data_IF_778294499677
#
_entry.id   IF_778294499677
#
_cell.length_a   1.000
_cell.length_b   1.000
_cell.length_c   1.000
_cell.angle_alpha   90.00
_cell.angle_beta   90.00
_cell.angle_gamma   90.00
#
_symmetry.space_group_name_H-M   'P 1'
#
loop_
_entity.id
_entity.type
_entity.pdbx_description
1 polymer ?
#
# COMPACT_ATOMS: atom_id res chain seq x y z
N UNK A 1 17.03 -18.42 6.56
CA UNK A 1 15.55 -18.14 5.76
C UNK A 1 14.77 -18.56 6.87
N UNK A 2 13.80 -17.73 7.78
CA UNK A 2 12.66 -18.38 8.88
C UNK A 2 11.63 -18.59 7.48
N UNK A 3 10.78 -20.18 8.01
CA UNK A 3 9.91 -20.26 7.03
C UNK A 3 8.41 -19.15 6.94
N UNK A 4 8.14 -18.73 6.28
CA UNK A 4 6.89 -17.54 6.44
C UNK A 4 5.37 -18.61 6.10
N UNK A 5 5.70 -20.02 5.80
CA UNK A 5 4.54 -21.21 5.46
C UNK A 5 3.50 -20.84 7.34
N UNK A 6 2.49 -20.67 7.13
CA UNK A 6 0.84 -20.14 7.80
C UNK A 6 1.10 -18.64 8.59
N UNK A 7 2.08 -18.21 8.50
CA UNK A 7 2.27 -16.81 9.08
C UNK A 7 1.31 -15.66 8.09
N UNK A 8 0.47 -14.88 8.84
CA UNK A 8 0.14 -13.89 8.70
C UNK A 8 0.75 -12.88 8.31
N UNK A 9 -0.36 -11.95 7.38
CA UNK A 9 0.69 -10.91 6.74
C UNK A 9 -0.31 -9.58 7.34
N UNK A 10 0.04 -8.90 8.20
CA UNK A 10 -0.95 -7.90 8.71
C UNK A 10 -0.33 -6.52 8.88
N UNK A 11 0.68 -6.40 8.76
CA UNK A 11 1.83 -5.26 8.62
C UNK A 11 3.31 -5.68 8.34
N UNK A 12 4.07 -4.52 7.84
CA UNK A 12 5.26 -5.26 7.67
C UNK A 12 6.06 -5.33 9.35
N UNK A 13 5.58 -4.78 10.05
CA UNK A 13 6.21 -4.49 11.06
C UNK A 13 6.75 -5.98 11.82
N UNK A 14 5.54 -6.85 11.33
CA UNK A 14 6.04 -8.23 11.51
C UNK A 14 6.77 -9.15 11.19
N UNK A 15 7.71 -8.11 10.44
CA UNK A 15 8.85 -8.71 9.58
C UNK A 15 10.08 -7.98 9.59
N UNK A 16 11.24 -9.11 9.43
CA UNK A 16 12.96 -8.73 9.21
C UNK A 16 13.02 -8.51 7.65
N UNK A 17 14.12 -7.65 7.27
CA UNK A 17 14.53 -7.13 6.11
C UNK A 17 14.53 -8.35 5.50
N UNK A 18 15.08 -8.98 5.91
CA UNK A 18 15.33 -10.52 4.68
C UNK A 18 14.24 -11.20 4.45
N UNK A 19 13.28 -11.35 5.59
CA UNK A 19 12.12 -11.72 4.90
C UNK A 19 10.98 -10.93 3.67
N UNK A 20 10.90 -9.36 3.84
CA UNK A 20 10.46 -8.37 2.79
C UNK A 20 11.47 -8.56 1.69
N UNK A 21 12.70 -8.66 1.86
CA UNK A 21 14.16 -8.91 0.50
C UNK A 21 13.42 -10.35 0.17
N UNK A 22 12.99 -11.23 0.48
CA UNK A 22 12.63 -12.36 0.21
C UNK A 22 11.43 -12.38 -0.78
N UNK A 23 10.07 -11.88 0.01
CA UNK A 23 9.22 -11.88 -0.61
C UNK A 23 9.15 -10.94 -1.54
N UNK A 24 10.13 -9.32 -1.81
CA UNK A 24 10.18 -8.91 -3.07
C UNK A 24 11.22 -10.08 -3.97
N UNK A 25 12.13 -10.36 -3.61
CA UNK A 25 12.34 -11.42 -4.69
C UNK A 25 11.36 -12.71 -5.51
N UNK A 26 10.63 -13.08 -4.57
CA UNK A 26 10.18 -14.04 -4.90
C UNK A 26 9.02 -13.40 -5.92
N UNK A 27 8.77 -11.87 -5.55
CA UNK A 27 7.34 -11.18 -6.55
C UNK A 27 8.64 -11.37 -7.44
N UNK A 28 9.43 -10.82 -8.06
CA UNK A 28 10.50 -10.58 -9.28
C UNK A 28 10.61 -12.02 -10.29
N UNK A 29 10.19 -13.20 -9.73
CA UNK A 29 10.80 -14.32 -10.18
C UNK A 29 9.24 -14.78 -10.74
N UNK A 30 7.97 -14.62 -10.11
CA UNK A 30 6.94 -15.16 -10.09
C UNK A 30 6.40 -14.10 -11.14
N UNK A 31 6.60 -12.83 -10.88
CA UNK A 31 6.34 -11.81 -11.98
C UNK A 31 6.96 -12.58 -13.62
N UNK A 32 8.26 -12.36 -13.64
CA UNK A 32 8.89 -13.15 -15.32
C UNK A 32 8.16 -14.70 -15.11
N UNK A 33 8.20 -15.28 -13.99
CA UNK A 33 7.72 -16.57 -14.60
C UNK A 33 6.57 -16.70 -15.68
N UNK A 34 5.00 -16.03 -15.20
CA UNK A 34 4.54 -15.47 -15.78
C UNK A 34 4.15 -14.91 -17.30
N UNK A 35 5.49 -14.00 -17.42
CA UNK A 35 5.34 -13.64 -18.65
C UNK A 35 5.84 -14.17 -19.72
N UNK A 36 7.23 -14.89 -18.91
CA UNK A 36 7.58 -16.43 -19.64
C UNK A 36 6.78 -17.53 -20.07
N UNK A 37 5.72 -17.78 -19.37
CA UNK A 37 4.98 -18.58 -19.53
C UNK A 37 5.30 -19.98 -18.71
N UNK A 38 6.58 -19.84 -17.89
CA UNK A 38 6.92 -20.77 -17.34
C UNK A 38 6.09 -21.08 -15.79
N UNK A 39 5.20 -20.07 -15.23
CA UNK A 39 4.87 -20.26 -13.99
C UNK A 39 4.20 -21.28 -13.44
N UNK A 40 3.93 -21.66 -12.10
CA UNK A 40 3.58 -23.23 -11.96
C UNK A 40 2.69 -22.93 -10.86
N UNK A 41 1.29 -23.46 -10.51
CA UNK A 41 0.41 -23.61 -9.37
C UNK A 41 1.12 -23.77 -8.16
N UNK A 42 1.17 -23.10 -6.92
CA UNK A 42 2.00 -23.34 -5.97
C UNK A 42 0.95 -23.54 -4.81
N UNK A 43 -0.48 -22.99 -5.66
CA UNK A 43 -1.66 -23.08 -4.46
C UNK A 43 -2.41 -23.57 -5.26
N UNK A 44 -2.38 -24.59 -5.65
CA UNK A 44 -3.35 -25.75 -6.41
C UNK A 44 -4.28 -26.12 -5.22
N UNK A 45 -5.76 -26.24 -5.95
CA UNK A 45 -6.84 -27.02 -4.63
C UNK A 45 -6.87 -25.84 -3.44
N UNK A 46 -6.16 -24.95 -3.33
CA UNK A 46 -6.45 -23.89 -2.33
C UNK A 46 -8.11 -23.18 -2.42
N UNK A 47 -8.34 -23.07 -1.33
CA UNK A 47 -9.55 -21.58 -1.08
C UNK A 47 -9.47 -20.54 -0.83
N UNK A 48 -9.56 -19.64 -1.08
CA UNK A 48 -9.05 -18.35 -0.52
C UNK A 48 -10.58 -17.54 -0.70
N UNK A 49 -11.01 -16.89 0.53
CA UNK A 49 -11.86 -15.73 0.84
C UNK A 49 -11.24 -14.79 1.21
N UNK A 50 -11.59 -13.89 0.36
CA UNK A 50 -11.58 -12.24 -0.08
C UNK A 50 -12.73 -11.37 0.76
N UNK A 51 -12.85 -10.93 1.93
CA UNK A 51 -13.62 -10.16 3.04
C UNK A 51 -13.38 -9.00 2.76
N UNK A 52 -14.16 -8.05 2.36
CA UNK A 52 -14.54 -6.83 2.26
C UNK A 52 -15.15 -5.96 2.69
N UNK A 53 -14.88 -5.14 3.46
CA UNK A 53 -16.09 -4.01 4.66
C UNK A 53 -16.08 -2.80 3.49
N UNK A 54 -14.79 -2.52 3.09
CA UNK A 54 -14.49 -1.29 2.18
C UNK A 54 -14.25 -1.80 0.62
N UNK A 55 -15.01 -1.34 -0.66
CA UNK A 55 -14.94 -1.75 -1.80
C UNK A 55 -13.37 -1.79 -2.24
N UNK A 56 -13.36 -2.39 -3.24
CA UNK A 56 -11.99 -2.22 -4.39
C UNK A 56 -11.70 -2.72 -5.24
N UNK A 57 -11.58 -1.82 -6.24
CA UNK A 57 -11.19 -2.95 -7.19
C UNK A 57 -9.63 -3.29 -7.84
N UNK A 58 -8.71 -2.43 -7.45
CA UNK A 58 -7.45 -3.22 -7.66
C UNK A 58 -7.10 -4.34 -6.65
N UNK A 59 -7.23 -4.14 -5.44
CA UNK A 59 -7.09 -4.81 -4.38
C UNK A 59 -7.86 -6.84 -4.29
N UNK A 60 -8.95 -6.18 -4.56
CA UNK A 60 -10.19 -7.61 -5.36
C UNK A 60 -9.32 -8.28 -6.48
N UNK A 61 -9.18 -7.63 -7.53
CA UNK A 61 -8.50 -8.05 -8.56
C UNK A 61 -7.01 -8.72 -9.08
N UNK A 62 -6.08 -8.11 -8.12
CA UNK A 62 -4.94 -8.48 -7.69
C UNK A 62 -4.67 -9.63 -6.79
N UNK A 63 -5.94 -9.78 -5.90
CA UNK A 63 -5.91 -11.39 -5.21
C UNK A 63 -6.30 -12.30 -5.87
N UNK A 64 -7.59 -11.58 -6.65
CA UNK A 64 -8.56 -13.12 -7.87
C UNK A 64 -7.56 -13.19 -8.86
N UNK A 65 -6.80 -12.53 -9.67
CA UNK A 65 -5.63 -12.71 -10.74
C UNK A 65 -4.73 -13.49 -9.87
N UNK A 66 -4.13 -13.40 -9.02
CA UNK A 66 -3.10 -13.90 -8.27
C UNK A 66 -3.02 -14.84 -7.60
N UNK A 67 -4.38 -15.39 -6.69
CA UNK A 67 -4.54 -16.68 -6.83
C UNK A 67 -5.06 -17.54 -7.96
N UNK A 68 -5.35 -17.20 -8.52
CA UNK A 68 -6.06 -18.18 -10.31
C UNK A 68 -5.02 -18.37 -10.82
N UNK A 69 -3.77 -17.43 -11.14
CA UNK A 69 -2.24 -18.18 -11.45
C UNK A 69 -2.02 -18.92 -11.13
N UNK A 70 -2.12 -18.72 -9.68
CA UNK A 70 -1.21 -19.69 -9.02
C UNK A 70 -2.32 -21.17 -8.42
N UNK A 71 -3.45 -21.21 -9.44
CA UNK A 71 -4.61 -22.44 -9.14
C UNK A 71 -5.16 -22.80 -7.63
N UNK A 72 -5.67 -21.66 -7.38
CA UNK A 72 -6.18 -21.29 -6.14
C UNK A 72 -7.69 -20.73 -6.60
N UNK A 73 -9.00 -21.34 -5.85
CA UNK A 73 -10.39 -20.56 -5.87
C UNK A 73 -10.11 -19.67 -4.89
N UNK A 74 -10.93 -18.58 -5.43
CA UNK A 74 -11.44 -17.73 -4.58
C UNK A 74 -12.95 -17.31 -4.36
N UNK A 75 -13.14 -17.20 -3.41
CA UNK A 75 -14.91 -16.57 -3.13
C UNK A 75 -15.03 -14.68 -2.40
N UNK A 76 -15.55 -14.19 -3.01
CA UNK A 76 -15.26 -12.90 -2.80
C UNK A 76 -16.49 -12.36 -1.86
N UNK A 77 -16.28 -11.88 -0.70
CA UNK A 77 -17.63 -11.41 0.26
C UNK A 77 -17.55 -10.31 0.31
N UNK A 78 -18.38 -9.58 -0.51
CA UNK A 78 -18.14 -8.01 -0.27
C UNK A 78 -18.98 -6.91 0.84
N UNK A 79 -19.30 -5.96 1.00
CA UNK A 79 -19.43 -4.99 1.95
C UNK A 79 -21.37 -5.59 2.46
N UNK A 80 -21.85 -6.21 1.38
CA UNK A 80 -23.22 -6.18 1.57
C UNK A 80 -23.10 -8.31 2.03
N UNK A 81 -21.72 -9.03 1.63
CA UNK A 81 -22.56 -10.71 1.33
C UNK A 81 -22.02 -10.51 2.71
N UNK A 82 -21.40 -10.36 3.77
CA UNK A 82 -20.99 -10.41 4.85
C UNK A 82 -21.84 -10.63 6.16
N UNK A 83 -22.12 -10.94 7.41
CA UNK A 83 -22.97 -10.74 8.86
C UNK A 83 -22.26 -10.10 9.48
N UNK A 84 -20.41 -10.41 9.25
CA UNK A 84 -19.50 -10.12 10.12
C UNK A 84 -19.91 -8.23 10.73
N UNK A 85 -19.64 -8.02 11.78
CA UNK A 85 -20.12 -6.74 12.80
C UNK A 85 -21.99 -6.47 12.67
N UNK A 86 -22.68 -7.44 12.22
CA UNK A 86 -23.75 -7.19 11.63
C UNK A 86 -24.50 -8.20 12.58
N UNK A 87 -24.73 -9.27 12.59
CA UNK A 87 -25.50 -10.42 13.01
C UNK A 87 -24.32 -11.50 13.86
N UNK A 88 -22.95 -11.49 13.12
CA UNK A 88 -21.98 -11.98 13.49
C UNK A 88 -20.80 -11.60 14.01
N UNK A 89 -20.21 -11.65 15.36
CA UNK A 89 -18.68 -11.21 15.40
C UNK A 89 -17.59 -11.61 14.63
N UNK A 90 -16.86 -10.68 14.86
CA UNK A 90 -15.40 -10.70 14.09
C UNK A 90 -15.10 -12.14 14.41
N UNK A 91 -15.09 -12.61 15.62
CA UNK A 91 -14.25 -13.36 16.01
C UNK A 91 -15.03 -15.11 15.87
N UNK A 92 -16.29 -14.97 15.97
CA UNK A 92 -17.34 -15.94 15.22
C UNK A 92 -16.92 -16.13 13.54
N UNK A 93 -17.08 -15.23 13.00
CA UNK A 93 -16.98 -15.37 11.58
C UNK A 93 -15.21 -15.75 11.17
N UNK A 94 -14.01 -15.46 12.02
CA UNK A 94 -12.93 -15.63 12.15
C UNK A 94 -13.16 -17.68 11.92
N UNK A 95 -13.03 -17.97 12.84
CA UNK A 95 -13.60 -19.34 13.18
C UNK A 95 -14.14 -20.04 11.90
N UNK A 96 -15.39 -19.45 11.55
CA UNK A 96 -16.18 -19.70 10.25
C UNK A 96 -15.48 -20.03 9.08
N UNK A 97 -14.90 -19.00 8.66
CA UNK A 97 -13.99 -19.03 7.69
C UNK A 97 -12.84 -19.93 7.54
N UNK A 98 -11.85 -19.53 8.71
CA UNK A 98 -10.55 -20.80 9.06
C UNK A 98 -11.13 -22.22 9.10
N UNK A 99 -12.67 -22.48 8.83
CA UNK A 99 -12.79 -23.99 9.01
C UNK A 99 -12.97 -24.30 7.51
N UNK A 100 -13.54 -23.31 7.06
CA UNK A 100 -13.81 -23.19 5.30
C UNK A 100 -12.87 -23.40 4.23
N UNK A 101 -11.88 -22.26 4.50
CA UNK A 101 -10.93 -21.78 3.34
C UNK A 101 -9.00 -22.08 4.25
N UNK A 102 -8.77 -21.97 3.50
CA UNK A 102 -7.15 -22.44 3.33
C UNK A 102 -6.18 -20.86 3.80
N UNK A 103 -6.89 -19.81 3.56
CA UNK A 103 -6.34 -18.68 3.56
C UNK A 103 -7.81 -16.96 3.33
N UNK A 104 -7.27 -15.96 4.19
CA UNK A 104 -8.37 -14.82 3.87
C UNK A 104 -7.68 -14.11 3.63
N UNK A 105 -8.01 -13.27 2.87
CA UNK A 105 -7.64 -11.32 2.63
C UNK A 105 -8.84 -10.61 3.37
N UNK A 106 -9.01 -9.66 4.52
CA UNK A 106 -9.62 -8.57 4.78
C UNK A 106 -8.64 -7.37 4.31
N UNK A 107 -10.05 -6.75 3.89
CA UNK A 107 -10.10 -5.30 3.43
C UNK A 107 -11.02 -4.53 3.94
N UNK A 108 -10.80 -3.44 5.26
CA UNK A 108 -12.04 -3.01 5.69
C UNK A 108 -11.20 -1.47 6.67
N UNK A 109 -11.98 -1.28 7.49
CA UNK A 109 -11.77 0.00 8.47
C UNK A 109 -10.29 -0.47 9.70
N UNK A 110 -10.61 -1.61 10.74
CA UNK A 110 -10.06 -1.45 11.90
C UNK A 110 -8.81 -2.58 11.84
N UNK A 111 -7.79 -2.22 12.00
CA UNK A 111 -6.30 -2.98 12.39
C UNK A 111 -6.53 -4.06 13.26
N UNK A 112 -7.64 -3.47 14.53
CA UNK A 112 -8.09 -4.90 15.61
C UNK A 112 -8.99 -5.56 14.48
N UNK A 113 -9.98 -5.80 13.51
CA UNK A 113 -10.21 -6.82 13.01
C UNK A 113 -9.55 -7.72 12.25
N UNK A 114 -8.31 -7.03 11.67
CA UNK A 114 -7.29 -7.70 11.09
C UNK A 114 -6.70 -8.59 11.60
N UNK A 115 -6.53 -8.30 12.88
CA UNK A 115 -5.74 -8.85 14.11
C UNK A 115 -6.84 -9.79 14.66
N UNK A 116 -7.87 -9.67 14.81
CA UNK A 116 -8.88 -10.92 15.12
C UNK A 116 -8.77 -11.74 14.10
N UNK A 117 -9.15 -11.42 13.30
CA UNK A 117 -9.44 -12.74 12.04
C UNK A 117 -8.04 -13.64 11.96
N UNK A 118 -6.53 -12.73 12.31
CA UNK A 118 -5.52 -14.21 12.40
C UNK A 118 -5.21 -14.68 13.59
N UNK A 119 -5.89 -14.19 14.78
CA UNK A 119 -5.78 -14.68 16.02
C UNK A 119 -6.78 -15.94 15.81
N UNK A 120 -8.25 -15.69 15.24
CA UNK A 120 -8.88 -17.23 15.32
C UNK A 120 -9.61 -17.53 14.00
N UNK A 121 -8.91 -17.16 13.44
CA UNK A 121 -9.18 -17.95 11.95
C UNK A 121 -8.57 -19.41 12.17
N UNK A 122 -7.18 -19.60 12.77
CA UNK A 122 -6.34 -20.58 12.06
C UNK A 122 -5.85 -20.99 10.98
N UNK A 123 -5.71 -19.60 10.11
CA UNK A 123 -5.32 -19.69 8.77
C UNK A 123 -4.87 -18.69 8.58
N UNK A 124 -3.66 -18.59 7.28
CA UNK A 124 -3.25 -16.99 7.02
C UNK A 124 -4.51 -16.42 6.65
N UNK A 125 -3.67 -14.83 7.07
CA UNK A 125 -4.29 -13.95 6.98
C UNK A 125 -3.84 -13.02 6.23
N UNK A 126 -4.35 -12.07 5.25
CA UNK A 126 -3.72 -10.80 4.51
C UNK A 126 -4.40 -9.61 4.62
N UNK A 127 -3.26 -8.67 4.96
CA UNK A 127 -3.97 -6.80 5.37
C UNK A 127 -4.08 -6.48 3.70
N UNK A 128 -5.33 -6.38 3.14
CA UNK A 128 -5.45 -6.17 1.65
C UNK A 128 -5.55 -4.28 1.99
N UNK A 129 -6.44 -3.93 3.00
CA UNK A 129 -6.19 -2.54 3.53
C UNK A 129 -6.94 -2.20 4.81
N UNK A 130 -6.50 -1.72 5.72
CA UNK A 130 -7.43 -0.94 7.04
C UNK A 130 -6.77 0.56 7.18
N UNK A 131 -7.19 1.30 7.83
CA UNK A 131 -7.38 2.86 7.86
C UNK A 131 -6.19 3.40 8.91
N UNK A 132 -5.12 2.13 9.39
CA UNK A 132 -4.05 2.42 9.84
C UNK A 132 -2.97 1.94 9.22
N UNK A 133 -2.98 1.19 8.35
CA UNK A 133 -1.94 0.05 7.33
C UNK A 133 -2.36 -0.33 5.92
N UNK A 134 -1.31 -0.35 5.38
CA UNK A 134 -1.60 -0.74 3.87
C UNK A 134 -0.16 -1.42 3.77
N UNK A 135 -0.09 -2.96 3.84
CA UNK A 135 1.31 -3.38 3.17
C UNK A 135 1.37 -4.05 2.37
N UNK A 136 0.10 -4.34 1.79
CA UNK A 136 0.39 -5.01 0.32
C UNK A 136 0.51 -4.38 -0.75
N UNK A 137 0.27 -3.16 -0.50
CA UNK A 137 0.96 -1.72 -1.09
C UNK A 137 2.51 -1.42 -1.40
N UNK A 138 2.63 -1.55 -0.32
CA UNK A 138 4.24 -1.00 -0.21
C UNK A 138 5.32 -2.33 -0.77
N UNK A 139 4.63 -3.13 -0.78
CA UNK A 139 5.36 -4.26 -1.64
C UNK A 139 5.75 -3.90 -3.36
N UNK A 140 4.66 -3.56 -3.24
CA UNK A 140 3.93 -2.91 -4.70
C UNK A 140 5.05 -1.79 -5.16
N UNK A 141 4.79 -1.12 -4.26
CA UNK A 141 5.79 0.44 -4.61
C UNK A 141 7.17 0.08 -4.19
N UNK A 142 8.08 -0.55 -3.56
CA UNK A 142 9.46 -1.08 -3.33
C UNK A 142 9.57 -1.81 -4.56
N UNK A 143 9.13 -2.52 -5.35
CA UNK A 143 9.18 -3.66 -6.23
C UNK A 143 9.18 -2.63 -7.51
N UNK A 144 8.45 -1.70 -7.70
CA UNK A 144 8.48 -0.69 -9.03
C UNK A 144 9.68 0.39 -8.82
N UNK A 145 9.69 0.92 -7.36
CA UNK A 145 10.84 1.75 -7.39
C UNK A 145 12.06 0.97 -7.55
N UNK A 146 12.52 -0.23 -7.18
CA UNK A 146 13.71 -1.20 -7.62
C UNK A 146 13.91 -1.37 -9.29
N UNK A 147 12.67 -1.70 -9.81
CA UNK A 147 12.82 -2.08 -11.56
C UNK A 147 12.81 -1.07 -12.14
N UNK A 148 12.50 0.18 -11.63
CA UNK A 148 12.52 1.46 -12.47
C UNK A 148 13.89 2.01 -12.05
N UNK A 149 14.10 2.38 -10.85
CA UNK A 149 15.45 2.75 -10.22
C UNK A 149 16.90 2.42 -10.63
N UNK A 150 16.68 0.45 -10.88
CA UNK A 150 17.45 0.27 -10.49
C UNK A 150 18.62 -0.06 -9.69
N UNK A 151 18.20 0.70 -8.49
CA UNK A 151 18.87 0.35 -6.82
C UNK A 151 18.77 -0.38 -6.21
N UNK A 152 19.51 -0.44 -5.10
CA UNK A 152 19.38 -1.02 -4.11
C UNK A 152 18.83 -0.07 -3.14
N UNK A 153 17.96 -1.33 -1.78
CA UNK A 153 16.40 0.01 -1.23
C UNK A 153 17.22 1.14 -0.51
N UNK A 154 18.92 0.35 0.12
CA UNK A 154 19.37 1.28 0.80
C UNK A 154 19.58 2.42 0.18
N UNK A 155 19.75 2.68 -1.62
CA UNK A 155 20.36 3.80 -2.04
C UNK A 155 18.87 4.19 -2.56
N UNK A 156 17.88 4.21 -2.16
CA UNK A 156 16.75 5.19 -2.66
C UNK A 156 16.38 5.72 -1.57
N UNK A 157 16.26 6.95 -1.94
CA UNK A 157 15.45 8.79 -1.36
C UNK A 157 13.79 8.51 -1.63
N UNK A 158 13.63 7.88 -0.44
CA UNK A 158 12.57 7.90 -0.91
C UNK A 158 10.97 8.81 -0.12
N UNK A 159 10.23 9.88 -1.19
CA UNK A 159 9.66 10.77 -0.21
C UNK A 159 8.20 10.54 -0.42
N UNK A 160 7.51 10.62 0.59
CA UNK A 160 5.92 10.71 0.63
C UNK A 160 5.54 12.19 0.72
N UNK A 161 4.55 12.76 0.33
CA UNK A 161 3.99 14.17 0.27
C UNK A 161 2.48 14.64 0.38
N UNK A 162 2.10 14.96 1.84
CA UNK A 162 0.75 15.05 1.48
C UNK A 162 0.22 14.60 3.28
N UNK A 163 -0.75 13.65 3.51
CA UNK A 163 -1.08 13.67 4.86
C UNK A 163 -0.33 12.36 5.15
N UNK A 164 0.64 12.71 6.41
CA UNK A 164 1.05 11.67 7.17
C UNK A 164 0.44 11.16 8.23
N UNK A 165 -0.31 11.15 8.45
CA UNK A 165 -1.25 10.22 8.93
C UNK A 165 -2.17 8.91 8.16
N UNK A 166 -2.19 9.28 6.79
CA UNK A 166 -2.69 8.61 6.10
C UNK A 166 -1.82 6.90 6.76
N UNK A 167 -2.89 5.89 6.07
CA UNK A 167 -2.19 4.80 6.23
C UNK A 167 -1.07 4.34 5.20
N UNK A 168 -0.82 4.55 3.36
CA UNK A 168 -0.04 4.80 3.17
C UNK A 168 1.01 5.32 3.28
N UNK A 169 1.17 6.49 3.85
CA UNK A 169 2.39 7.16 4.61
C UNK A 169 3.02 6.28 5.68
N UNK A 170 2.13 5.61 6.63
CA UNK A 170 1.98 5.17 7.79
C UNK A 170 3.04 3.83 7.32
N UNK A 171 2.35 2.91 6.51
CA UNK A 171 2.68 1.69 5.84
C UNK A 171 4.22 2.02 4.83
N UNK A 172 4.27 2.69 4.41
CA UNK A 172 5.57 3.07 3.49
C UNK A 172 7.40 3.34 4.48
N UNK A 173 6.38 4.74 5.65
CA UNK A 173 7.41 4.71 6.49
C UNK A 173 8.15 3.88 7.06
N UNK A 174 7.08 2.41 7.86
CA UNK A 174 7.51 1.43 9.02
C UNK A 174 8.30 0.46 7.38
N UNK A 175 7.80 0.49 6.37
CA UNK A 175 8.60 -0.77 4.99
C UNK A 175 10.20 -0.46 4.89
N UNK A 176 9.95 1.53 4.34
CA UNK A 176 11.01 1.86 4.18
C UNK A 176 12.23 1.85 5.67
N UNK A 177 11.94 1.76 7.07
CA UNK A 177 12.41 1.76 8.08
C UNK A 177 13.33 0.23 8.08
N UNK A 178 12.26 -0.64 8.14
CA UNK A 178 12.74 -2.30 7.66
C UNK A 178 13.92 -1.95 6.55
N UNK A 179 13.30 -1.80 5.54
CA UNK A 179 14.60 -1.67 4.34
C UNK A 179 15.74 -1.07 3.92
N UNK A 180 15.96 -0.10 5.07
CA UNK A 180 16.97 0.06 5.16
C UNK A 180 17.31 1.51 4.41
N UNK A 181 16.08 1.99 4.23
CA UNK A 181 15.69 2.84 3.55
C UNK A 181 16.06 4.69 3.71
N UNK A 182 15.99 6.11 2.93
CA UNK A 182 16.10 6.98 3.17
C UNK A 182 15.03 7.49 2.70
N UNK A 183 13.74 7.63 4.28
CA UNK A 183 12.14 8.02 4.07
C UNK A 183 12.39 9.44 4.54
N UNK A 184 11.42 10.16 3.73
CA UNK A 184 11.22 11.56 3.88
C UNK A 184 9.88 11.96 4.05
N UNK A 185 9.38 12.03 5.13
CA UNK A 185 7.85 12.21 5.07
C UNK A 185 7.45 14.21 5.14
N UNK A 186 7.18 14.40 4.02
CA UNK A 186 6.70 15.98 3.96
C UNK A 186 5.36 16.48 3.71
N UNK A 187 4.81 16.36 4.70
CA UNK A 187 3.35 16.91 5.62
C UNK A 187 3.59 18.29 6.59
N UNK A 188 2.28 18.97 6.68
CA UNK A 188 1.84 20.28 7.70
C UNK A 188 1.93 19.50 9.27
N UNK A 189 2.61 19.70 10.01
CA UNK A 189 2.96 19.78 11.38
C UNK A 189 1.45 18.75 11.90
N UNK A 190 0.41 19.41 11.64
CA UNK A 190 -1.13 18.94 11.77
C UNK A 190 -1.23 17.54 11.46
N UNK A 191 -0.62 17.02 10.46
CA UNK A 191 -0.93 15.61 9.67
C UNK A 191 0.54 15.02 10.20
N UNK A 192 1.69 15.06 10.98
CA UNK A 192 2.36 14.33 11.64
C UNK A 192 1.92 13.12 12.39
N UNK A 193 2.51 11.90 11.49
CA UNK A 193 1.86 9.77 12.13
C UNK A 193 2.05 10.72 13.93
N UNK A 194 1.83 9.63 14.41
CA UNK A 194 2.09 9.41 15.99
C UNK A 194 3.09 9.36 16.31
N UNK A 195 3.87 9.79 17.83
CA UNK A 195 4.90 9.78 18.32
C UNK A 195 5.40 8.28 18.22
N UNK A 196 4.52 7.92 18.61
CA UNK A 196 5.10 6.06 19.08
C UNK A 196 5.38 5.64 17.62
N UNK A 197 4.50 5.26 16.41
CA UNK A 197 4.86 4.91 15.44
C UNK A 197 5.95 5.86 15.10
N UNK A 198 6.37 6.92 14.91
CA UNK A 198 7.82 7.94 14.43
C UNK A 198 9.14 7.00 15.21
N UNK A 199 8.79 7.14 16.59
CA UNK A 199 9.74 6.56 17.27
C UNK A 199 10.61 4.96 16.90
N UNK A 200 9.14 4.01 16.77
CA UNK A 200 9.79 3.30 16.30
C UNK A 200 10.35 2.67 15.44
N UNK A 201 9.64 3.53 13.86
CA UNK A 201 10.28 3.52 12.64
C UNK A 201 11.53 4.05 12.82
N UNK A 202 11.88 4.85 13.58
CA UNK A 202 13.45 5.88 13.68
C UNK A 202 14.53 4.90 14.46
N UNK A 203 13.81 4.03 15.39
CA UNK A 203 14.75 3.01 15.68
C UNK A 203 14.96 1.60 15.42
N UNK A 204 13.98 1.55 14.13
CA UNK A 204 13.82 0.72 13.26
C UNK A 204 15.10 0.67 11.96
N UNK A 205 14.43 1.65 11.43
CA UNK A 205 15.40 2.71 10.54
C UNK A 205 16.71 2.63 10.71
N UNK A 206 17.15 3.36 11.96
CA UNK A 206 18.90 3.70 12.81
C UNK A 206 19.46 1.89 12.61
N UNK A 207 19.09 0.99 12.96
CA UNK A 207 19.20 -0.28 13.22
C UNK A 207 19.36 -1.31 11.66
N UNK A 208 19.11 -0.79 10.53
CA UNK A 208 19.28 -1.29 9.35
C UNK A 208 20.00 -0.23 8.64
N UNK A 209 20.33 0.74 9.14
CA UNK A 209 21.52 1.69 8.51
C UNK A 209 20.89 2.61 7.33
N UNK A 210 19.05 2.79 7.77
CA UNK A 210 18.78 4.39 7.19
C UNK A 210 18.07 5.38 7.72
N UNK A 211 17.62 6.38 7.43
CA UNK A 211 17.15 7.42 7.75
C UNK A 211 15.78 7.98 7.56
N UNK A 212 15.04 8.32 8.62
CA UNK A 212 13.30 9.01 8.67
C UNK A 212 13.57 10.37 8.89
N UNK A 213 13.31 11.36 7.81
CA UNK A 213 12.90 12.81 7.84
C UNK A 213 11.55 12.95 7.99
N UNK A 214 10.89 13.92 9.24
CA UNK A 214 9.69 14.46 8.83
C UNK A 214 9.76 16.25 8.65
N UNK A 215 8.96 16.92 8.13
CA UNK A 215 9.66 18.00 7.15
C UNK A 215 8.19 18.56 7.07
N UNK A 216 7.82 20.08 7.53
CA UNK A 216 7.17 20.91 6.70
C UNK A 216 7.49 21.96 5.51
N UNK A 217 8.68 21.51 5.54
CA UNK A 217 9.79 22.82 4.30
C UNK A 217 10.01 21.34 3.31
N UNK A 218 8.68 21.99 2.26
CA UNK A 218 9.01 21.12 1.15
C UNK A 218 9.97 20.97 0.24
N UNK A 219 10.95 22.16 0.18
CA UNK A 219 12.31 22.02 -0.88
C UNK A 219 13.19 21.52 0.12
N UNK A 220 13.31 21.10 1.26
CA UNK A 220 14.20 20.63 1.82
C UNK A 220 13.66 19.03 1.99
N UNK A 221 12.15 18.74 2.26
CA UNK A 221 12.20 17.51 1.85
C UNK A 221 12.19 16.73 0.66
N UNK A 222 12.07 17.33 -0.38
CA UNK A 222 12.09 16.68 -1.74
C UNK A 222 13.06 16.69 -2.18
N UNK A 223 14.52 17.36 -1.72
CA UNK A 223 15.67 17.48 -2.00
C UNK A 223 16.52 16.26 -2.21
N UNK A 224 16.67 15.64 -3.30
CA UNK A 224 17.43 14.54 -4.12
C UNK A 224 16.65 13.81 -3.81
N UNK A 225 14.91 13.50 -4.11
CA UNK A 225 14.00 12.58 -4.05
C UNK A 225 14.17 11.77 -5.41
N UNK A 226 14.07 10.32 -4.76
CA UNK A 226 14.41 9.10 -6.19
C UNK A 226 12.85 8.78 -6.44
N UNK A 227 12.05 8.93 -5.37
CA UNK A 227 10.74 8.64 -5.70
C UNK A 227 9.72 9.68 -4.64
N UNK A 228 8.69 10.09 -5.66
CA UNK A 228 7.82 11.58 -5.06
C UNK A 228 6.54 10.45 -5.06
N UNK A 229 6.05 10.15 -3.60
CA UNK A 229 5.04 9.88 -3.92
C UNK A 229 3.75 10.26 -2.61
N UNK A 230 2.41 10.42 -3.30
CA UNK A 230 0.99 11.03 -2.71
C UNK A 230 0.15 10.09 -2.80
N UNK A 231 -0.97 10.49 -2.00
CA UNK A 231 -2.39 9.65 -2.06
C UNK A 231 -3.45 10.81 -1.71
N UNK A 232 -4.37 10.56 -1.71
CA UNK A 232 -5.74 11.19 -1.96
C UNK A 232 -5.56 12.12 -0.69
N UNK A 233 -6.11 13.35 -0.60
CA UNK A 233 -5.82 14.30 0.64
C UNK A 233 -7.40 13.52 1.45
N UNK A 234 -8.39 13.66 1.10
CA UNK A 234 -9.68 13.79 1.63
C UNK A 234 -10.42 11.74 1.18
N UNK A 235 -10.31 11.13 2.39
CA UNK A 235 -11.23 10.14 1.90
C UNK A 235 -12.65 9.71 1.84
N UNK A 236 -13.31 9.03 1.02
CA UNK A 236 -14.58 9.38 0.36
C UNK A 236 -15.68 9.06 1.45
N UNK A 237 -16.68 9.88 1.63
CA UNK A 237 -17.62 10.29 2.64
C UNK A 237 -17.14 10.81 3.46
N UNK A 238 -16.27 11.86 3.80
CA UNK A 238 -15.65 12.30 4.79
C UNK A 238 -16.51 13.74 4.67
N UNK A 239 -17.04 14.39 5.93
CA UNK A 239 -17.56 15.49 6.13
C UNK A 239 -17.17 16.63 5.55
N UNK A 240 -18.11 17.78 4.71
CA UNK A 240 -18.02 18.55 4.32
C UNK A 240 -16.41 19.61 4.75
N UNK A 241 -16.95 19.82 6.13
CA UNK A 241 -15.76 20.59 7.19
C UNK A 241 -14.85 20.02 7.06
N UNK A 242 -13.95 18.60 7.13
CA UNK A 242 -13.37 17.81 6.56
C UNK A 242 -12.40 18.31 5.52
N UNK A 243 -13.35 18.29 4.71
CA UNK A 243 -12.62 18.54 3.27
C UNK A 243 -12.53 19.78 2.71
N UNK A 244 -13.25 20.80 3.76
CA UNK A 244 -12.04 22.44 3.42
C UNK A 244 -11.03 22.01 3.93
N UNK A 245 -11.23 21.80 5.33
CA UNK A 245 -9.61 21.76 6.17
C UNK A 245 -8.90 21.38 5.55
N UNK A 246 -8.90 20.23 5.29
CA UNK A 246 -7.64 19.46 4.35
C UNK A 246 -7.46 19.67 3.15
N UNK A 247 -8.34 20.68 2.39
CA UNK A 247 -7.86 21.46 1.16
C UNK A 247 -7.25 22.71 1.32
N UNK A 248 -7.47 23.23 2.37
CA UNK A 248 -6.70 24.59 2.83
C UNK A 248 -5.00 24.66 3.44
N UNK A 249 -5.05 22.78 3.85
CA UNK A 249 -3.91 22.16 5.00
C UNK A 249 -3.10 21.94 3.84
N UNK A 250 -3.65 20.96 2.81
CA UNK A 250 -2.72 20.21 1.99
C UNK A 250 -2.57 21.15 0.44
N UNK A 251 -3.19 21.79 0.12
CA UNK A 251 -3.08 22.39 -1.22
C UNK A 251 -1.30 23.03 -1.53
N UNK A 252 -0.37 23.61 -0.84
CA UNK A 252 0.85 23.62 -1.04
C UNK A 252 1.80 22.13 -0.99
N UNK A 253 1.20 21.02 -0.56
CA UNK A 253 2.04 20.09 -0.90
C UNK A 253 1.09 19.41 -2.12
N UNK A 254 0.71 20.20 -3.20
CA UNK A 254 -0.02 19.48 -4.29
C UNK A 254 1.30 18.69 -4.67
N UNK A 255 1.53 17.66 -5.56
CA UNK A 255 2.84 17.15 -6.27
C UNK A 255 2.51 17.89 -7.45
N UNK A 256 3.58 18.89 -8.38
CA UNK A 256 2.98 19.42 -9.40
C UNK A 256 4.80 19.14 -10.19
N UNK A 257 4.81 19.81 -11.27
CA UNK A 257 6.18 19.88 -12.03
C UNK A 257 7.25 20.86 -10.82
N UNK A 258 6.98 21.86 -10.79
CA UNK A 258 7.72 22.38 -9.83
C UNK A 258 8.28 21.67 -8.64
N UNK A 259 7.62 20.99 -8.22
CA UNK A 259 7.94 20.30 -6.89
C UNK A 259 8.49 18.91 -7.64
N UNK A 260 8.84 18.12 -8.62
CA UNK A 260 9.24 17.37 -9.41
C UNK A 260 11.07 18.01 -9.66
N UNK A 261 10.99 19.20 -9.89
CA UNK A 261 11.98 19.74 -10.78
C UNK A 261 12.87 20.14 -9.48
N UNK A 262 12.60 20.33 -8.33
CA UNK A 262 13.27 20.85 -6.97
C UNK A 262 13.70 19.64 -6.36
N UNK A 263 13.66 18.33 -6.60
CA UNK A 263 14.01 17.20 -6.58
C UNK A 263 15.67 17.33 -6.74
N UNK A 264 16.16 18.19 -7.80
CA UNK A 264 17.02 18.50 -8.71
C UNK A 264 17.51 16.86 -9.47
N UNK A 265 16.81 15.83 -9.29
CA UNK A 265 17.29 14.52 -10.31
C UNK A 265 16.47 14.35 -11.23
N UNK A 266 16.94 14.31 -12.49
CA UNK A 266 16.59 14.26 -13.27
C UNK A 266 15.50 12.72 -13.47
N UNK A 267 15.97 11.68 -13.18
CA UNK A 267 15.24 10.42 -12.97
C UNK A 267 14.41 10.43 -11.93
N UNK A 268 13.90 11.26 -11.22
CA UNK A 268 12.61 11.11 -10.21
C UNK A 268 11.75 10.39 -10.91
N UNK A 269 10.94 9.62 -10.21
CA UNK A 269 9.84 8.49 -10.63
C UNK A 269 8.73 9.31 -9.55
N UNK A 270 7.36 9.33 -9.93
CA UNK A 270 5.81 9.37 -9.40
C UNK A 270 5.42 8.26 -9.23
N UNK A 271 5.01 7.92 -7.95
CA UNK A 271 3.86 6.43 -7.51
C UNK A 271 2.93 7.52 -6.80
N UNK A 272 1.92 6.38 -6.67
CA UNK A 272 0.86 6.76 -6.36
C UNK A 272 -0.47 5.59 -6.21
N UNK A 273 -0.86 5.08 -5.08
CA UNK A 273 -1.44 3.49 -5.00
C UNK A 273 -2.87 3.95 -5.62
N UNK A 274 -3.35 4.79 -6.42
CA UNK A 274 -4.62 5.10 -7.30
C UNK A 274 -5.50 4.94 -6.08
N UNK A 275 -7.28 5.11 -6.41
CA UNK A 275 -7.41 6.38 -7.31
C UNK A 275 -6.55 8.18 -7.02
N UNK A 276 -6.70 8.36 -8.18
CA UNK A 276 -6.24 9.75 -8.05
C UNK A 276 -7.07 10.65 -8.39
N UNK A 277 -7.24 11.96 -8.23
CA UNK A 277 -8.10 13.33 -8.07
C UNK A 277 -6.69 14.18 -8.98
N UNK A 278 -6.00 13.75 -9.67
CA UNK A 278 -5.74 14.56 -10.81
C UNK A 278 -6.44 15.37 -11.58
N UNK A 279 -7.55 14.60 -12.42
CA UNK A 279 -8.55 15.75 -13.07
C UNK A 279 -10.14 15.67 -12.57
N UNK A 280 -10.75 16.00 -13.34
CA UNK A 280 -11.80 16.48 -12.81
C UNK A 280 -12.92 15.50 -14.22
N UNK A 281 -12.65 14.78 -14.82
CA UNK A 281 -13.00 13.46 -15.28
C UNK A 281 -13.90 12.44 -14.92
N UNK A 282 -13.67 12.03 -14.02
CA UNK A 282 -14.40 11.52 -12.80
C UNK A 282 -15.79 12.60 -11.95
N UNK A 283 -17.05 11.25 -12.01
CA UNK A 283 -18.09 12.40 -11.31
C UNK A 283 -17.68 12.90 -9.86
N UNK A 284 -16.90 12.20 -9.00
CA UNK A 284 -16.34 12.94 -8.40
C UNK A 284 -15.20 14.01 -8.27
N UNK A 285 -14.20 14.19 -9.22
CA UNK A 285 -13.43 15.12 -9.54
C UNK A 285 -14.08 16.31 -10.17
N UNK A 286 -15.46 16.18 -10.51
CA UNK A 286 -16.07 17.18 -11.44
C UNK A 286 -17.28 17.99 -9.78
N UNK A 287 -17.47 17.53 -9.19
CA UNK A 287 -18.50 17.31 -7.92
C UNK A 287 -17.18 18.42 -6.99
N UNK A 288 -16.30 17.58 -6.61
CA UNK A 288 -15.16 18.93 -5.79
C UNK A 288 -14.91 20.15 -6.65
N UNK A 289 -14.56 20.37 -8.26
CA UNK A 289 -14.59 21.41 -9.30
C UNK A 289 -15.56 21.90 -9.01
N UNK A 290 -16.97 21.58 -8.92
CA UNK A 290 -18.14 22.63 -9.07
C UNK A 290 -18.01 23.24 -7.84
N UNK A 291 -17.34 22.18 -6.43
CA UNK A 291 -17.74 22.62 -4.66
C UNK A 291 -17.18 23.69 -4.43
N UNK A 292 -15.71 23.17 -5.39
CA UNK A 292 -14.56 24.21 -4.25
C UNK A 292 -13.46 24.30 -5.12
N UNK A 293 -13.86 24.77 -6.37
CA UNK A 293 -13.18 25.38 -7.86
C UNK A 293 -11.91 24.49 -7.88
N UNK A 294 -11.32 23.08 -7.35
CA UNK A 294 -9.90 22.65 -7.52
C UNK A 294 -10.15 21.57 -8.52
N UNK A 295 -9.22 21.22 -9.57
CA UNK A 295 -9.65 20.52 -10.74
C UNK A 295 -8.56 19.49 -10.48
N UNK A 296 -7.20 19.86 -9.26
CA UNK A 296 -6.43 18.46 -9.54
C UNK A 296 -6.08 19.03 -8.01
N UNK A 297 -5.95 17.87 -7.64
CA UNK A 297 -5.93 17.69 -5.61
C UNK A 297 -4.66 17.37 -5.29
N UNK A 298 -4.00 16.25 -5.16
CA UNK A 298 -3.00 15.63 -4.50
C UNK A 298 -1.82 15.82 -5.41
N UNK A 299 -2.39 15.81 -6.76
CA UNK A 299 -1.22 15.56 -8.02
C UNK A 299 -1.56 16.40 -9.42
N UNK A 300 -0.83 17.27 -9.84
CA UNK A 300 -1.60 17.67 -11.23
C UNK A 300 -1.60 16.49 -12.63
N UNK A 301 -2.28 16.96 -13.42
CA UNK A 301 -2.35 16.31 -14.57
C UNK A 301 -1.22 15.87 -15.61
N UNK A 302 -0.44 17.29 -15.05
CA UNK A 302 1.13 17.28 -15.78
C UNK A 302 2.11 16.25 -15.39
N UNK A 303 1.92 15.88 -14.44
CA UNK A 303 2.89 15.01 -13.55
C UNK A 303 2.31 13.57 -13.75
N UNK A 304 0.93 13.38 -13.28
CA UNK A 304 0.22 11.97 -13.32
C UNK A 304 0.47 11.44 -14.99
N UNK A 305 0.54 12.21 -15.92
CA UNK A 305 0.38 11.81 -17.40
C UNK A 305 2.00 12.26 -17.70
N UNK A 306 2.71 11.93 -16.86
CA UNK A 306 4.22 12.75 -17.50
C UNK A 306 4.80 10.80 -17.54
N UNK A 307 6.05 11.31 -17.92
CA UNK A 307 7.34 9.80 -18.28
C UNK A 307 7.92 9.68 -16.80
N UNK A 308 7.29 10.36 -15.83
CA UNK A 308 8.05 10.25 -14.65
C UNK A 308 6.89 9.33 -13.64
N UNK A 309 5.71 9.56 -14.24
CA UNK A 309 4.75 8.78 -13.65
C UNK A 309 4.64 6.94 -13.78
N UNK A 310 4.76 6.46 -12.62
CA UNK A 310 4.93 4.63 -12.90
C UNK A 310 3.65 4.50 -12.55
N UNK A 311 2.84 5.08 -11.62
CA UNK A 311 1.21 4.51 -10.91
C UNK A 311 0.70 3.51 -11.65
N UNK A 312 0.92 2.82 -13.29
CA UNK A 312 0.18 1.50 -13.59
C UNK A 312 1.11 0.64 -13.70
N UNK A 313 2.04 0.93 -13.40
CA UNK A 313 3.16 -0.21 -13.03
C UNK A 313 3.64 -0.74 -12.02
N UNK A 314 3.14 0.17 -10.94
CA UNK A 314 2.88 -0.17 -9.40
C UNK A 314 1.56 -0.87 -9.22
N UNK A 315 0.34 -0.30 -9.74
CA UNK A 315 -0.84 -1.22 -9.94
C UNK A 315 -0.91 -2.21 -10.31
N UNK A 316 -0.29 -2.88 -11.50
CA UNK A 316 0.32 -4.17 -11.71
C UNK A 316 1.15 -4.84 -10.77
N UNK A 317 2.24 -4.23 -10.31
CA UNK A 317 3.22 -4.91 -9.26
C UNK A 317 2.06 -5.55 -8.05
N UNK A 318 1.60 -4.55 -7.72
CA UNK A 318 0.13 -5.25 -6.29
C UNK A 318 -0.11 -6.69 -7.09
N UNK A 319 -0.55 -7.14 -7.78
CA UNK A 319 -0.58 -8.41 -8.08
C UNK A 319 0.46 -9.44 -8.12
N UNK A 320 1.44 -9.58 -8.64
CA UNK A 320 2.67 -9.96 -8.37
C UNK A 320 3.31 -10.24 -6.73
N UNK A 321 3.15 -9.05 -6.25
CA UNK A 321 3.61 -8.89 -4.76
C UNK A 321 2.73 -9.38 -3.84
N UNK A 322 1.13 -9.40 -4.12
CA UNK A 322 0.34 -10.35 -3.14
C UNK A 322 0.40 -11.84 -3.73
N UNK A 323 0.76 -12.18 -4.98
CA UNK A 323 0.72 -13.04 -5.46
C UNK A 323 2.23 -14.05 -4.68
N UNK A 324 3.41 -13.14 -4.51
CA UNK A 324 4.55 -13.98 -3.51
C UNK A 324 3.81 -13.70 -2.14
N UNK A 325 3.28 -13.13 -1.85
CA UNK A 325 2.81 -13.37 -0.37
C UNK A 325 2.13 -14.43 -0.25
N UNK A 326 1.02 -14.39 -1.02
CA UNK A 326 0.11 -15.96 -0.91
C UNK A 326 0.91 -16.94 -0.86
N UNK A 327 2.21 -17.34 -2.40
CA UNK A 327 2.82 -18.39 -2.23
C UNK A 327 3.89 -18.52 -1.13
N UNK A 328 4.03 -17.76 -0.36
CA UNK A 328 5.29 -17.75 0.51
C UNK A 328 4.40 -18.12 2.05
N UNK A 329 3.32 -17.90 2.00
CA UNK A 329 2.51 -18.05 3.47
C UNK A 329 1.67 -19.09 3.13
N UNK A 330 1.24 -19.86 2.00
CA UNK A 330 0.33 -20.83 1.92
C UNK A 330 1.03 -22.13 0.80
N UNK A 331 1.68 -21.72 -0.21
CA UNK A 331 2.42 -22.89 -0.69
C UNK A 331 2.81 -23.92 -0.19
N UNK A 332 2.44 -24.89 -1.32
CA UNK A 332 3.51 -25.98 -1.02
C UNK A 332 4.61 -25.95 -2.06
N UNK A 333 6.07 -25.93 -1.68
CA UNK A 333 7.13 -25.76 -1.95
C UNK A 333 8.01 -27.07 -2.12
#
# INVERSE_FOLDING_TARGET
MKNLRNRSFLTLLDFSRQEVEFLLTLSEDLKRAKYIGTEKPMLKNKNIALLFEKDSTRTRCAFEVAAHDQGANVTYLGPTGSQMGKKETTKDTARVLGGMYDGIEYRGFSQRTVETLAEYSGVPVWNGLTDEDHPTQVLADFLTAKEVLKKDYADINFTYVGDGRNNVANALMQGAAIMGMNFHLVCPKELNPTDELLNRCKNIAAENGGNILITDDIDQGVKGSDVIYTDVWVSMGEPDEVWKERLELLKPYQVNKEMMDTTGNPNVIFEHCLPSFHNADTKIGQQIFEKYGIREMEVTDEVFESKASVVFQEAENRMHTIKAVMVATLGEF
#
